data_IF_691161272200
#
_entry.id   IF_691161272200
#
_cell.length_a   1.000
_cell.length_b   1.000
_cell.length_c   1.000
_cell.angle_alpha   90.00
_cell.angle_beta   90.00
_cell.angle_gamma   90.00
#
_symmetry.space_group_name_H-M   'P 1'
#
loop_
_entity.id
_entity.type
_entity.pdbx_description
1 polymer ?
#
# COMPACT_ATOMS: atom_id res chain seq x y z
N UNK A 1 0.84 -22.36 -7.90
CA UNK A 1 -1.28 -22.70 -7.11
C UNK A 1 -1.58 -23.12 -8.84
N UNK A 2 -2.10 -24.48 -8.75
CA UNK A 2 -2.78 -24.54 -9.68
C UNK A 2 -3.88 -24.05 -9.91
N UNK A 3 -4.20 -22.83 -11.41
CA UNK A 3 -5.83 -22.30 -11.54
C UNK A 3 -6.96 -23.06 -11.49
N UNK A 4 -6.60 -24.08 -11.88
CA UNK A 4 -7.79 -25.08 -11.90
C UNK A 4 -8.57 -25.41 -10.64
N UNK A 5 -7.40 -25.50 -9.35
CA UNK A 5 -7.86 -26.03 -7.83
C UNK A 5 -9.01 -24.87 -7.17
N UNK A 6 -8.29 -23.37 -7.72
CA UNK A 6 -8.61 -22.45 -7.09
C UNK A 6 -9.42 -21.34 -7.86
N UNK A 7 -10.74 -21.37 -8.71
CA UNK A 7 -11.28 -20.88 -9.38
C UNK A 7 -11.02 -19.31 -9.17
N UNK A 8 -11.72 -19.08 -7.70
CA UNK A 8 -12.42 -17.75 -6.88
C UNK A 8 -10.74 -17.11 -6.90
N UNK A 9 -9.48 -17.79 -6.75
CA UNK A 9 -8.77 -16.85 -6.23
C UNK A 9 -8.29 -16.71 -7.70
N UNK A 10 -8.07 -17.13 -8.88
CA UNK A 10 -7.32 -16.76 -9.94
C UNK A 10 -8.73 -15.85 -10.53
N UNK A 11 -9.83 -15.45 -10.33
CA UNK A 11 -10.61 -14.73 -10.82
C UNK A 11 -10.17 -13.45 -9.90
N UNK A 12 -10.25 -13.06 -8.45
CA UNK A 12 -9.35 -12.38 -7.89
C UNK A 12 -8.00 -11.80 -8.06
N UNK A 13 -7.09 -12.95 -8.89
CA UNK A 13 -5.93 -12.38 -9.36
C UNK A 13 -6.41 -11.76 -10.43
N UNK A 14 -7.07 -11.84 -11.14
CA UNK A 14 -7.29 -10.69 -12.52
C UNK A 14 -7.72 -9.42 -12.07
N UNK A 15 -8.73 -9.59 -11.00
CA UNK A 15 -8.99 -8.12 -10.43
C UNK A 15 -7.74 -7.19 -9.67
N UNK A 16 -7.42 -8.11 -8.98
CA UNK A 16 -6.10 -7.53 -8.46
C UNK A 16 -5.06 -6.98 -9.72
N UNK A 17 -5.17 -7.74 -10.69
CA UNK A 17 -4.08 -7.20 -11.91
C UNK A 17 -4.16 -6.10 -12.61
N UNK A 18 -5.66 -5.91 -13.06
CA UNK A 18 -6.33 -4.72 -13.16
C UNK A 18 -6.39 -3.90 -12.59
N UNK A 19 -6.59 -3.42 -11.18
CA UNK A 19 -6.56 -3.20 -10.29
C UNK A 19 -5.12 -2.37 -10.26
N UNK A 20 -4.05 -2.76 -10.30
CA UNK A 20 -2.74 -2.54 -10.29
C UNK A 20 -1.96 -1.73 -11.60
N UNK A 21 -3.51 -1.92 -13.00
CA UNK A 21 -2.84 -1.51 -14.42
C UNK A 21 -1.26 -1.47 -14.94
N UNK A 22 -0.87 -2.90 -14.66
CA UNK A 22 0.13 -2.99 -15.30
C UNK A 22 1.59 -2.85 -14.67
N UNK A 23 1.46 -2.31 -13.01
CA UNK A 23 2.75 -1.99 -12.49
C UNK A 23 3.85 -3.55 -11.91
N UNK A 24 4.37 -3.61 -12.65
CA UNK A 24 5.52 -4.79 -12.34
C UNK A 24 5.53 -4.82 -11.02
N UNK A 25 5.81 -3.73 -10.30
CA UNK A 25 6.80 -3.06 -8.68
C UNK A 25 5.27 -4.04 -8.13
N UNK A 26 4.28 -3.58 -8.15
CA UNK A 26 3.56 -3.42 -7.40
C UNK A 26 2.33 -5.09 -7.49
N UNK A 27 2.63 -5.24 -8.99
CA UNK A 27 2.22 -6.73 -8.97
C UNK A 27 3.08 -8.35 -8.61
N UNK A 28 4.40 -7.67 -8.03
CA UNK A 28 5.73 -8.71 -7.54
C UNK A 28 5.31 -8.47 -6.13
N UNK A 29 4.85 -7.34 -5.38
CA UNK A 29 4.66 -6.83 -4.16
C UNK A 29 3.50 -7.65 -3.89
N UNK A 30 2.45 -7.42 -4.61
CA UNK A 30 0.71 -8.49 -4.12
C UNK A 30 1.26 -9.35 -4.10
N UNK A 31 1.78 -10.30 -5.55
CA UNK A 31 2.04 -11.45 -5.40
C UNK A 31 2.47 -12.63 -4.17
N UNK A 32 3.63 -11.72 -4.20
CA UNK A 32 4.39 -12.04 -2.41
C UNK A 32 3.58 -12.43 -1.56
N UNK A 33 2.77 -11.51 -1.29
CA UNK A 33 2.03 -10.74 0.06
C UNK A 33 0.54 -12.06 -0.11
N UNK A 34 0.00 -12.50 -0.96
CA UNK A 34 -0.77 -13.71 -1.53
C UNK A 34 -0.27 -14.58 -1.55
N UNK A 35 0.95 -15.08 -1.87
CA UNK A 35 1.68 -16.51 -2.06
C UNK A 35 1.26 -17.71 -1.04
N UNK A 36 1.21 -17.21 0.27
CA UNK A 36 1.52 -17.89 0.85
C UNK A 36 0.14 -17.73 2.39
N UNK A 37 -1.31 -17.90 1.50
CA UNK A 37 -2.68 -17.70 1.83
C UNK A 37 -3.41 -17.43 0.49
N UNK A 38 -3.82 -18.81 0.80
CA UNK A 38 -5.05 -18.62 -0.49
C UNK A 38 -6.33 -18.85 -0.14
N UNK A 39 -7.06 -18.00 1.20
CA UNK A 39 -8.22 -17.97 1.65
C UNK A 39 -9.07 -17.22 1.30
N UNK A 40 -9.96 -17.40 0.54
CA UNK A 40 -10.63 -16.31 -0.22
C UNK A 40 -11.09 -14.84 0.54
N UNK A 41 -11.46 -14.58 1.66
CA UNK A 41 -11.79 -13.17 2.33
C UNK A 41 -10.40 -12.83 1.92
N UNK A 42 -8.90 -13.19 2.22
CA UNK A 42 -8.06 -12.66 2.54
C UNK A 42 -7.70 -11.74 1.33
N UNK A 43 -7.47 -12.50 -0.17
CA UNK A 43 -7.80 -12.21 -1.42
C UNK A 43 -8.73 -11.25 -1.99
N UNK A 44 -9.95 -11.30 -0.92
CA UNK A 44 -11.39 -9.96 -1.01
C UNK A 44 -10.30 -8.80 -0.44
N UNK A 45 -10.31 -9.05 0.77
CA UNK A 45 -9.57 -7.61 1.30
C UNK A 45 -8.54 -7.20 0.66
N UNK A 46 -7.32 -7.80 0.27
CA UNK A 46 -6.43 -7.27 -0.31
C UNK A 46 -7.10 -6.49 -1.55
N UNK A 47 -7.73 -6.70 -2.52
CA UNK A 47 -8.47 -6.33 -3.57
C UNK A 47 -9.31 -5.02 -3.47
N UNK A 48 -10.16 -5.51 -2.03
CA UNK A 48 -11.00 -4.41 -1.34
C UNK A 48 -10.03 -3.14 -0.85
N UNK A 49 -8.77 -3.24 0.04
CA UNK A 49 -8.21 -2.35 -0.07
C UNK A 49 -7.07 -1.81 -1.05
N UNK A 50 -6.47 -2.67 -1.62
CA UNK A 50 -6.28 -1.60 -3.13
C UNK A 50 -7.00 -0.43 -3.67
N UNK A 51 -8.29 -1.11 -3.73
CA UNK A 51 -9.70 -0.15 -4.58
C UNK A 51 -9.77 1.44 -3.61
N UNK A 52 -10.15 0.82 -2.54
CA UNK A 52 -10.31 1.83 -1.37
C UNK A 52 -9.19 2.55 -1.48
N UNK A 53 -7.58 2.05 -1.26
CA UNK A 53 -6.52 2.73 -1.59
C UNK A 53 -6.40 4.02 -3.10
N UNK A 54 -6.43 3.11 -4.06
CA UNK A 54 -6.35 3.65 -5.46
C UNK A 54 -7.12 4.65 -5.42
N UNK A 55 -9.22 4.73 -5.24
CA UNK A 55 -10.12 5.46 -4.95
C UNK A 55 -9.85 6.79 -4.32
N UNK A 56 -9.21 6.47 -2.97
CA UNK A 56 -8.48 7.83 -2.12
C UNK A 56 -7.86 8.69 -2.72
N UNK A 57 -6.59 7.86 -3.50
CA UNK A 57 -5.09 8.32 -3.89
C UNK A 57 -5.62 9.70 -5.60
N UNK A 58 -6.58 8.62 -6.11
CA UNK A 58 -7.31 9.69 -7.16
C UNK A 58 -7.91 10.98 -7.06
N UNK A 59 -8.92 10.56 -5.60
CA UNK A 59 -9.51 11.73 -5.24
C UNK A 59 -8.60 12.94 -4.86
N UNK A 60 -7.70 12.50 -4.03
CA UNK A 60 -7.09 13.70 -3.89
C UNK A 60 -6.08 14.22 -4.75
N UNK A 61 -5.24 13.59 -5.20
CA UNK A 61 -4.14 13.97 -6.16
C UNK A 61 -4.45 13.90 -7.72
N UNK A 62 -5.78 13.33 -8.10
CA UNK A 62 -6.44 13.62 -9.47
C UNK A 62 -5.28 12.19 -10.66
N UNK A 63 -4.68 11.42 -9.56
CA UNK A 63 -4.13 10.55 -10.70
C UNK A 63 -3.33 9.05 -10.08
N UNK A 64 -3.45 7.79 -10.68
CA UNK A 64 -3.40 6.67 -10.19
C UNK A 64 -1.84 6.54 -9.39
N UNK A 65 -1.52 5.93 -7.91
CA UNK A 65 -0.62 6.18 -7.31
C UNK A 65 0.40 5.27 -7.90
N UNK A 66 0.47 4.21 -8.75
CA UNK A 66 1.42 2.84 -9.50
C UNK A 66 1.84 3.71 -10.37
N UNK A 67 0.83 4.63 -11.31
CA UNK A 67 1.76 5.16 -12.65
C UNK A 67 2.98 6.54 -12.15
N UNK A 68 2.16 6.92 -10.54
CA UNK A 68 3.12 8.09 -10.19
C UNK A 68 4.31 7.18 -9.93
N UNK A 69 4.75 6.23 -9.29
CA UNK A 69 5.46 5.31 -8.77
C UNK A 69 6.66 5.07 -9.97
N UNK A 70 5.98 4.49 -11.03
CA UNK A 70 6.49 4.10 -12.52
C UNK A 70 6.89 5.32 -12.90
N UNK A 71 6.90 6.91 -12.49
CA UNK A 71 7.54 8.05 -13.36
C UNK A 71 8.30 8.52 -12.60
N UNK A 72 8.53 7.74 -11.13
CA UNK A 72 9.49 8.07 -9.89
C UNK A 72 9.27 9.57 -9.28
N UNK A 73 8.10 9.50 -9.63
CA UNK A 73 7.35 10.65 -8.42
C UNK A 73 6.95 9.97 -7.27
N UNK A 74 6.68 11.18 -6.43
CA UNK A 74 6.06 11.02 -4.92
C UNK A 74 4.85 10.41 -5.19
N UNK A 75 4.19 9.19 -4.06
CA UNK A 75 2.67 8.49 -4.16
C UNK A 75 2.30 8.37 -3.13
N UNK A 76 1.43 8.85 -1.94
CA UNK A 76 1.07 8.21 -0.71
C UNK A 76 0.50 7.40 -1.36
N UNK A 77 0.84 6.33 0.32
CA UNK A 77 0.44 4.59 0.67
C UNK A 77 -0.58 4.42 1.53
N UNK A 78 -1.86 4.37 1.60
CA UNK A 78 -2.37 3.43 2.66
C UNK A 78 -1.97 2.36 3.71
N UNK A 79 -1.78 2.25 5.02
CA UNK A 79 -1.39 1.13 5.70
C UNK A 79 -2.77 0.03 5.57
N UNK A 80 -2.75 -1.43 5.16
CA UNK A 80 -3.49 -2.38 5.46
C UNK A 80 -4.07 -2.66 6.62
N UNK A 81 -3.17 -2.60 7.76
CA UNK A 81 -3.32 -2.61 9.12
C UNK A 81 -3.40 -1.99 10.07
N UNK A 82 -3.18 -0.58 8.92
CA UNK A 82 -3.83 0.97 10.00
C UNK A 82 -4.05 2.10 9.54
N UNK A 83 -5.47 1.89 8.73
CA UNK A 83 -6.28 2.39 7.99
C UNK A 83 -5.72 3.95 8.31
N UNK A 84 -5.49 4.46 9.52
CA UNK A 84 -5.56 6.14 9.80
C UNK A 84 -4.01 6.06 9.68
N UNK A 85 -3.47 5.38 9.19
CA UNK A 85 -1.80 5.98 9.00
C UNK A 85 -1.49 6.02 7.13
N UNK A 86 -0.75 6.39 6.78
CA UNK A 86 -0.24 6.81 5.71
C UNK A 86 1.45 6.62 5.80
N UNK A 87 1.67 6.34 4.56
CA UNK A 87 3.25 6.11 4.06
C UNK A 87 3.48 7.18 2.40
N UNK A 88 4.80 7.77 2.60
CA UNK A 88 5.01 8.30 0.86
C UNK A 88 6.29 7.77 0.60
N UNK A 89 5.89 6.96 -0.72
CA UNK A 89 6.87 6.89 -1.86
C UNK A 89 7.66 8.13 -1.95
N UNK A 90 8.35 8.38 -2.25
CA UNK A 90 9.22 9.49 -2.94
C UNK A 90 9.79 8.73 -3.93
N UNK A 91 11.11 8.01 -4.05
CA UNK A 91 11.64 7.52 -5.29
C UNK A 91 12.49 6.41 -5.14
N UNK A 92 12.11 5.37 -6.30
CA UNK A 92 12.58 4.02 -6.62
C UNK A 92 13.81 4.60 -7.08
N UNK A 93 14.39 3.39 -7.06
CA UNK A 93 15.98 3.22 -7.72
C UNK A 93 16.55 1.81 -7.55
N UNK A 94 16.86 1.34 -8.54
CA UNK A 94 17.51 -0.01 -8.38
C UNK A 94 18.79 -0.07 -8.26
N UNK A 95 19.77 -0.66 -7.01
CA UNK A 95 20.80 -0.69 -6.71
C UNK A 95 21.61 -2.09 -6.97
N UNK A 96 23.04 -2.42 -6.82
CA UNK A 96 23.42 -3.57 -6.78
C UNK A 96 23.75 -3.58 -5.39
N UNK A 97 23.41 -4.16 -4.25
CA UNK A 97 24.01 -3.97 -2.68
C UNK A 97 24.84 -5.39 -2.80
N UNK A 98 25.33 -5.24 -1.81
CA UNK A 98 25.90 -6.76 -1.09
C UNK A 98 24.90 -7.28 -0.02
N UNK A 99 24.98 -8.58 -0.07
CA UNK A 99 23.92 -9.15 0.38
C UNK A 99 23.95 -8.15 2.37
N UNK A 100 25.37 -7.53 2.97
CA UNK A 100 24.90 -7.10 4.20
C UNK A 100 24.11 -5.81 4.09
N UNK A 101 24.28 -4.95 2.79
CA UNK A 101 24.23 -3.41 2.10
C UNK A 101 22.75 -3.20 1.83
N UNK A 102 21.81 -4.51 2.02
CA UNK A 102 20.77 -4.75 1.83
C UNK A 102 19.84 -4.29 2.90
N UNK A 103 18.82 -3.28 2.38
CA UNK A 103 17.61 -2.87 3.57
C UNK A 103 17.12 -3.41 4.63
N UNK A 104 16.98 -3.98 5.89
CA UNK A 104 16.36 -4.99 6.41
C UNK A 104 14.47 -4.97 6.91
N UNK A 105 14.21 -3.19 6.46
CA UNK A 105 12.97 -2.88 6.65
C UNK A 105 12.36 -3.27 5.06
N UNK A 106 11.54 -4.03 4.81
CA UNK A 106 10.99 -4.77 3.54
C UNK A 106 9.46 -3.66 3.20
N UNK A 107 8.96 -3.55 2.27
CA UNK A 107 7.89 -2.53 1.72
C UNK A 107 6.66 -3.84 2.35
N UNK A 108 6.81 -4.83 2.63
CA UNK A 108 5.74 -5.61 3.50
C UNK A 108 5.45 -4.99 4.89
N UNK A 109 6.40 -4.99 5.45
CA UNK A 109 6.70 -4.39 6.91
C UNK A 109 6.22 -2.73 7.27
N UNK A 110 6.15 -2.35 5.84
CA UNK A 110 5.61 -0.81 6.33
C UNK A 110 4.39 -0.87 6.08
N UNK A 111 3.61 -1.49 4.55
CA UNK A 111 2.50 -1.60 4.53
C UNK A 111 1.20 -2.48 5.81
N UNK A 112 1.90 -3.16 6.57
CA UNK A 112 1.28 -3.73 7.73
C UNK A 112 1.44 -3.05 9.12
N UNK A 113 2.45 -1.70 8.96
CA UNK A 113 2.44 -1.18 10.08
C UNK A 113 3.16 -1.34 11.31
N UNK A 114 4.11 -2.48 11.06
CA UNK A 114 5.38 -3.41 12.15
C UNK A 114 6.48 -2.43 12.49
N UNK A 115 6.52 -1.41 11.25
CA UNK A 115 7.28 -0.25 11.33
C UNK A 115 7.17 0.90 11.82
N UNK A 116 7.31 2.06 12.67
CA UNK A 116 7.14 3.75 12.88
C UNK A 116 8.15 4.62 12.75
N UNK A 117 8.95 4.59 10.93
CA UNK A 117 9.50 5.25 11.30
C UNK A 117 9.30 6.81 11.16
N UNK A 118 10.04 7.83 12.06
CA UNK A 118 9.49 8.90 11.95
C UNK A 118 9.89 10.27 11.04
N UNK A 119 11.03 9.52 10.15
CA UNK A 119 11.80 9.93 8.78
C UNK A 119 11.68 9.60 7.64
N UNK A 120 12.35 9.80 7.37
CA UNK A 120 12.65 9.07 5.48
C UNK A 120 13.61 7.74 5.63
N UNK A 121 13.43 6.88 5.48
CA UNK A 121 13.98 5.76 5.45
C UNK A 121 14.06 4.77 4.35
N UNK A 122 15.21 3.76 4.12
CA UNK A 122 15.38 3.04 2.51
C UNK A 122 14.79 1.55 3.62
N UNK A 123 13.82 1.25 2.37
CA UNK A 123 12.96 0.18 1.89
C UNK A 123 13.39 -0.96 1.19
N UNK A 124 13.77 -2.12 1.04
CA UNK A 124 13.68 -3.02 0.26
C UNK A 124 12.20 -3.44 -0.41
N UNK A 125 11.65 -3.06 -1.69
CA UNK A 125 10.65 -3.33 -2.38
C UNK A 125 10.88 -5.09 -3.12
N UNK A 126 11.95 -5.48 -3.59
CA UNK A 126 12.31 -6.26 -4.12
C UNK A 126 13.55 -7.18 -4.53
N UNK A 127 13.98 -7.92 -4.01
CA UNK A 127 15.20 -8.28 -4.84
C UNK A 127 14.91 -9.54 -6.14
N UNK A 128 15.78 -8.83 -7.17
CA UNK A 128 15.27 -9.92 -8.40
C UNK A 128 15.72 -11.27 -8.03
N UNK A 129 14.90 -12.68 -8.66
CA UNK A 129 15.46 -13.59 -8.52
C UNK A 129 16.41 -14.46 -9.53
N UNK A 130 16.48 -13.59 -10.61
CA UNK A 130 17.36 -13.30 -11.88
C UNK A 130 18.42 -13.07 -11.93
N UNK A 131 19.67 -13.42 -12.14
CA UNK A 131 21.19 -12.75 -12.30
C UNK A 131 21.03 -11.38 -12.92
N UNK A 132 21.75 -10.20 -11.98
CA UNK A 132 22.71 -10.12 -11.16
C UNK A 132 22.03 -10.01 -9.79
N UNK A 133 20.43 -10.66 -9.61
CA UNK A 133 19.92 -10.34 -8.65
C UNK A 133 19.80 -9.01 -7.75
N UNK A 134 19.45 -7.97 -8.64
CA UNK A 134 19.27 -6.75 -8.26
C UNK A 134 18.08 -6.68 -7.45
N UNK A 135 18.88 -5.33 -6.23
CA UNK A 135 17.96 -5.45 -4.98
C UNK A 135 16.67 -3.70 -5.51
N UNK A 136 15.89 -3.88 -5.40
CA UNK A 136 14.66 -2.82 -5.94
C UNK A 136 14.69 -1.83 -4.42
N UNK A 137 15.08 -1.16 -4.07
CA UNK A 137 14.83 0.03 -3.31
C UNK A 137 14.19 1.25 -3.22
N UNK A 138 13.35 1.91 -2.10
CA UNK A 138 12.99 2.82 -2.46
C UNK A 138 13.00 3.52 -1.31
N UNK A 139 12.86 5.34 -0.79
CA UNK A 139 12.63 5.95 -0.30
C UNK A 139 11.21 6.30 0.55
N UNK A 140 11.03 5.92 1.66
CA UNK A 140 9.59 6.18 2.40
C UNK A 140 9.79 6.82 3.12
N UNK A 141 8.73 7.30 3.69
CA UNK A 141 8.29 8.81 4.90
C UNK A 141 7.19 7.94 5.27
N UNK A 142 6.79 8.00 6.85
CA UNK A 142 5.66 8.04 7.52
C UNK A 142 4.85 9.48 7.53
N UNK A 143 3.79 9.02 7.56
CA UNK A 143 2.90 10.38 7.79
C UNK A 143 1.65 9.78 8.55
N UNK A 144 1.37 10.88 9.70
CA UNK A 144 -0.01 10.99 10.55
C UNK A 144 -0.84 11.07 9.66
N UNK A 145 -2.22 10.63 9.58
CA UNK A 145 -3.04 11.04 8.80
C UNK A 145 -3.65 12.32 10.36
N UNK A 146 -4.15 13.31 10.31
CA UNK A 146 -4.60 14.05 11.62
C UNK A 146 -6.15 13.73 10.83
N UNK A 147 -6.82 12.61 11.71
CA UNK A 147 -8.66 13.27 11.08
C UNK A 147 -8.84 14.49 11.74
N UNK A 148 -9.41 15.20 10.82
CA UNK A 148 -10.18 16.26 10.71
C UNK A 148 -11.55 15.82 11.92
N UNK A 149 -11.60 15.25 13.01
CA UNK A 149 -12.75 15.52 13.90
C UNK A 149 -13.93 16.20 13.44
N UNK A 150 -15.22 15.86 12.49
CA UNK A 150 -16.33 16.43 12.05
C UNK A 150 -17.14 17.07 13.38
N UNK A 151 -16.44 18.48 13.86
CA UNK A 151 -17.57 18.72 14.70
C UNK A 151 -18.56 18.83 14.46
N UNK A 152 -19.49 17.45 14.95
CA UNK A 152 -21.03 18.04 15.08
C UNK A 152 -21.16 19.02 15.81
N UNK A 153 -21.61 19.83 15.37
CA UNK A 153 -21.92 20.93 15.92
C UNK A 153 -23.81 20.57 16.22
N UNK A 154 -23.73 20.44 17.48
CA UNK A 154 -25.29 19.66 18.32
C UNK A 154 -25.60 20.71 18.60
N UNK A 155 -26.93 21.86 17.84
CA UNK A 155 -27.51 22.06 18.07
C UNK A 155 -28.40 22.11 19.40
N UNK A 156 -28.06 22.65 20.81
CA UNK A 156 -28.56 23.25 21.91
C UNK A 156 -29.83 23.50 21.72
N UNK A 157 -31.11 22.98 21.34
CA UNK A 157 -32.54 24.23 21.43
C UNK A 157 -31.99 23.83 23.00
N UNK A 158 -32.14 25.07 23.14
CA UNK A 158 -32.40 25.57 24.74
C UNK A 158 -33.68 25.56 25.05
N UNK A 159 -34.29 24.48 26.00
CA UNK A 159 -35.28 24.63 26.55
C UNK A 159 -35.17 25.93 27.44
N UNK A 160 -36.51 26.89 27.37
CA UNK A 160 -36.42 27.82 28.36
C UNK A 160 -37.84 27.63 29.36
N UNK A 161 -37.76 26.99 30.47
CA UNK A 161 -39.75 27.16 31.19
C UNK A 161 -39.19 28.38 32.25
N UNK A 162 -40.85 29.01 32.19
CA UNK A 162 -41.09 29.32 33.06
C UNK A 162 -41.25 30.83 33.06
N UNK A 163 -42.25 31.79 32.63
CA UNK A 163 -43.71 31.73 33.61
C UNK A 163 -44.75 31.52 32.95
#
# INVERSE_FOLDING_TARGET
MDPKQHPRCTYLAMEIAKTLKGSLISANVTARLLRDNFHIHFWCNVLAFLRGFIQKHVSIFGEHPFDLVDQNRPACFGRMAAPSEDFVIYHQYHQRFSEDDVPKIRIQDVMYGSTKPHWKFEVLIWRSQIPPYHSYVCTCGARELKTAAAKRKHSMKNGVMLN
#
